data_IF_301643077372
#
_entry.id   IF_301643077372
#
_cell.length_a   1.000
_cell.length_b   1.000
_cell.length_c   1.000
_cell.angle_alpha   90.00
_cell.angle_beta   90.00
_cell.angle_gamma   90.00
#
_symmetry.space_group_name_H-M   'P 1'
#
loop_
_entity.id
_entity.type
_entity.pdbx_description
1 polymer ?
#
# COMPACT_ATOMS: atom_id res chain seq x y z
N UNK A 1 -2.34 -28.65 14.83
CA UNK A 1 -2.61 -27.21 14.63
C UNK A 1 -3.06 -26.83 13.37
N UNK A 2 -4.74 -26.70 13.32
CA UNK A 2 -5.12 -25.92 11.91
C UNK A 2 -4.25 -24.64 11.73
N UNK A 3 -4.17 -24.39 10.24
CA UNK A 3 -3.46 -23.38 9.65
C UNK A 3 -4.36 -22.19 10.01
N UNK A 4 -5.60 -22.13 10.21
CA UNK A 4 -6.19 -20.83 10.72
C UNK A 4 -6.16 -20.18 12.04
N UNK A 5 -5.71 -21.35 12.97
CA UNK A 5 -5.43 -20.46 14.25
C UNK A 5 -3.96 -20.33 14.24
N UNK A 6 -3.04 -20.80 13.29
CA UNK A 6 -1.76 -19.70 13.98
C UNK A 6 -1.65 -18.49 12.98
N UNK A 7 -2.38 -18.55 12.32
CA UNK A 7 -2.87 -17.07 11.14
C UNK A 7 -3.82 -16.03 12.43
N UNK A 8 -4.64 -16.63 12.81
CA UNK A 8 -5.26 -16.09 13.78
C UNK A 8 -4.61 -15.31 15.21
N UNK A 9 -4.11 -16.27 15.65
CA UNK A 9 -3.03 -15.92 16.59
C UNK A 9 -1.86 -14.75 16.30
N UNK A 10 -1.41 -14.81 15.12
CA UNK A 10 -0.63 -13.32 14.53
C UNK A 10 -1.22 -12.19 14.73
N UNK A 11 -2.49 -12.45 14.02
CA UNK A 11 -3.38 -10.96 13.97
C UNK A 11 -4.06 -10.80 15.33
N UNK A 12 -4.09 -11.63 16.33
CA UNK A 12 -4.10 -11.01 17.83
C UNK A 12 -2.90 -10.48 18.15
N UNK A 13 -1.87 -10.64 17.95
CA UNK A 13 -0.71 -10.23 18.84
C UNK A 13 -0.26 -8.86 17.84
N UNK A 14 -0.94 -8.67 16.62
CA UNK A 14 -0.59 -7.69 15.73
C UNK A 14 -1.86 -6.50 16.53
N UNK A 15 -2.69 -6.82 17.13
CA UNK A 15 -3.88 -5.92 17.49
C UNK A 15 -3.27 -5.84 18.79
N UNK A 16 -3.14 -6.42 19.42
CA UNK A 16 -2.17 -6.08 21.35
C UNK A 16 -1.12 -4.61 21.06
N UNK A 17 -0.57 -4.46 20.00
CA UNK A 17 0.64 -4.44 19.55
C UNK A 17 -0.10 -2.78 19.59
N UNK A 18 -0.89 -2.93 18.03
CA UNK A 18 -1.75 -1.53 17.80
C UNK A 18 -2.79 -0.78 18.71
N UNK A 19 -3.08 -1.34 18.97
CA UNK A 19 -3.88 -1.01 20.82
C UNK A 19 -3.41 -0.34 21.58
N UNK A 20 -2.11 -0.94 21.65
CA UNK A 20 -0.98 -0.63 23.58
C UNK A 20 -1.56 -1.33 24.09
N UNK A 21 -2.09 -2.11 24.47
CA UNK A 21 -2.07 -2.94 25.38
C UNK A 21 -0.98 -3.50 26.31
N UNK A 22 -0.90 -3.59 27.11
CA UNK A 22 -0.06 -3.96 28.41
C UNK A 22 -0.20 -5.09 28.43
N UNK A 23 0.68 -5.84 29.48
CA UNK A 23 0.45 -7.08 29.39
C UNK A 23 -0.93 -7.79 30.33
N UNK A 24 -1.41 -7.02 30.99
CA UNK A 24 -2.59 -7.07 32.09
C UNK A 24 -3.77 -6.87 31.59
N UNK A 25 -3.73 -5.98 30.60
CA UNK A 25 -5.21 -5.37 30.04
C UNK A 25 -4.97 -6.32 28.62
N UNK A 26 -3.89 -7.11 27.93
CA UNK A 26 -4.43 -8.10 27.28
C UNK A 26 -4.82 -9.37 27.73
N UNK A 27 -4.38 -10.15 29.32
CA UNK A 27 -4.87 -10.94 29.90
C UNK A 27 -6.34 -10.97 30.65
N UNK A 28 -6.43 -9.56 30.95
CA UNK A 28 -7.66 -8.95 31.22
C UNK A 28 -8.68 -9.82 29.88
N UNK A 29 -8.61 -8.90 28.68
CA UNK A 29 -9.08 -9.11 27.87
C UNK A 29 -9.86 -10.53 26.60
N UNK A 30 -8.25 -11.30 26.74
CA UNK A 30 -8.54 -12.70 26.74
C UNK A 30 -9.22 -13.23 27.54
N UNK A 31 -9.22 -13.49 28.89
CA UNK A 31 -9.85 -13.67 29.80
C UNK A 31 -11.88 -13.25 30.15
N UNK A 32 -11.71 -12.26 29.92
CA UNK A 32 -13.22 -11.65 29.33
C UNK A 32 -13.78 -12.40 27.99
N UNK A 33 -13.69 -12.90 27.06
CA UNK A 33 -13.78 -13.21 25.81
C UNK A 33 -13.77 -14.54 25.95
N UNK A 34 -12.33 -15.37 26.47
CA UNK A 34 -12.70 -16.44 26.09
C UNK A 34 -12.61 -17.70 27.38
N UNK A 35 -12.25 -17.32 28.27
CA UNK A 35 -12.18 -17.35 29.98
C UNK A 35 -10.97 -17.97 30.15
N UNK A 36 -9.44 -17.99 29.32
CA UNK A 36 -8.52 -18.12 29.58
C UNK A 36 -7.61 -16.78 29.91
N UNK A 37 -6.76 -17.29 30.43
CA UNK A 37 -5.32 -15.60 30.61
C UNK A 37 -4.58 -15.60 29.33
N UNK A 38 -4.60 -16.60 28.73
CA UNK A 38 -3.61 -17.19 27.58
C UNK A 38 -4.10 -17.33 26.16
N UNK A 39 -3.82 -16.95 24.88
CA UNK A 39 -3.77 -16.81 23.95
C UNK A 39 -3.26 -18.46 22.84
N UNK A 40 -2.23 -19.22 23.75
CA UNK A 40 -1.14 -20.16 23.03
C UNK A 40 -2.83 -21.41 23.64
N UNK A 41 -2.76 -22.43 22.25
CA UNK A 41 -3.89 -23.20 22.18
C UNK A 41 -5.61 -23.17 22.12
N UNK A 42 -5.55 -21.79 22.06
CA UNK A 42 -7.14 -21.46 22.01
C UNK A 42 -7.36 -22.04 20.35
N UNK A 43 -8.64 -22.06 19.97
CA UNK A 43 -9.60 -22.99 19.38
C UNK A 43 -9.45 -21.33 18.60
N UNK A 44 -9.43 -22.10 16.66
CA UNK A 44 -10.18 -20.62 15.40
C UNK A 44 -10.73 -19.86 16.34
N UNK A 45 -12.10 -20.68 16.53
CA UNK A 45 -13.46 -19.41 17.01
C UNK A 45 -13.30 -18.29 18.13
N UNK A 46 -12.57 -19.02 19.18
CA UNK A 46 -12.26 -18.36 20.48
C UNK A 46 -11.28 -16.77 19.76
N UNK A 47 -10.59 -17.27 18.83
CA UNK A 47 -9.24 -16.51 18.30
C UNK A 47 -9.70 -15.18 17.60
N UNK A 48 -11.22 -15.71 16.91
CA UNK A 48 -12.00 -14.61 15.76
C UNK A 48 -12.52 -14.06 16.75
N UNK A 49 -13.49 -14.48 18.36
CA UNK A 49 -14.32 -13.66 19.36
C UNK A 49 -13.19 -12.72 19.78
N UNK A 50 -11.78 -12.83 19.87
CA UNK A 50 -10.77 -11.87 20.51
C UNK A 50 -10.98 -11.13 19.60
N UNK A 51 -10.22 -10.99 17.71
CA UNK A 51 -10.30 -10.38 17.33
C UNK A 51 -11.21 -9.09 17.18
N UNK A 52 -12.98 -9.82 17.02
CA UNK A 52 -14.56 -8.41 17.63
C UNK A 52 -14.15 -7.88 18.32
N UNK A 53 -13.77 -8.52 19.52
CA UNK A 53 -13.51 -7.33 20.68
C UNK A 53 -12.47 -6.50 20.88
N UNK A 54 -11.33 -6.62 19.95
CA UNK A 54 -10.04 -5.75 19.54
C UNK A 54 -10.64 -4.93 18.53
N UNK A 55 -11.69 -4.85 17.48
CA UNK A 55 -11.96 -3.92 16.49
C UNK A 55 -13.20 -3.51 17.17
N UNK A 56 -13.71 -3.68 18.30
CA UNK A 56 -14.74 -2.71 18.80
C UNK A 56 -13.53 -2.15 20.02
N UNK A 57 -12.69 -2.31 20.23
CA UNK A 57 -11.59 -1.30 20.92
C UNK A 57 -10.67 -0.57 20.04
N UNK A 58 -11.21 -0.35 18.41
CA UNK A 58 -10.50 0.21 17.24
C UNK A 58 -9.62 -0.37 16.64
N UNK A 59 -9.26 -1.42 16.68
CA UNK A 59 -8.64 -2.43 16.36
C UNK A 59 -8.69 -2.23 14.53
N UNK A 60 -7.86 -1.94 13.70
CA UNK A 60 -8.32 -2.22 12.25
C UNK A 60 -7.86 -3.42 11.21
N UNK A 61 -8.18 -4.01 10.90
CA UNK A 61 -7.81 -5.86 10.67
C UNK A 61 -6.78 -5.12 9.31
N UNK A 62 -6.05 -4.49 9.29
CA UNK A 62 -4.87 -4.15 7.89
C UNK A 62 -5.01 -5.64 6.95
N UNK A 63 -5.89 -5.98 6.32
CA UNK A 63 -5.89 -7.33 5.82
C UNK A 63 -7.42 -7.91 5.07
N UNK A 64 -8.45 -7.45 5.70
CA UNK A 64 -9.75 -8.18 5.44
C UNK A 64 -9.79 -7.75 3.72
N UNK A 65 -9.86 -8.36 3.19
CA UNK A 65 -9.82 -8.55 1.67
C UNK A 65 -11.35 -8.27 1.69
N UNK A 66 -12.00 -7.20 0.91
CA UNK A 66 -13.27 -7.21 0.29
C UNK A 66 -13.34 -8.57 -0.40
N UNK A 67 -14.54 -9.10 0.33
CA UNK A 67 -14.79 -10.43 -0.01
C UNK A 67 -15.25 -10.25 -1.69
N UNK A 68 -15.95 -9.45 -2.40
CA UNK A 68 -15.92 -8.74 -3.73
C UNK A 68 -15.18 -8.33 -4.49
N UNK A 69 -13.87 -8.08 -4.04
CA UNK A 69 -12.92 -7.72 -5.08
C UNK A 69 -11.87 -9.15 -5.17
N UNK A 70 -11.92 -9.57 -6.52
CA UNK A 70 -10.71 -10.73 -7.42
C UNK A 70 -9.78 -9.86 -7.06
N UNK A 71 -9.18 -10.28 -5.65
CA UNK A 71 -7.91 -10.44 -5.26
C UNK A 71 -7.08 -11.87 -5.69
N UNK A 72 -5.77 -11.90 -6.88
CA UNK A 72 -5.25 -13.49 -6.96
C UNK A 72 -4.45 -13.50 -5.90
N UNK A 73 -4.75 -14.89 -5.25
CA UNK A 73 -3.50 -15.40 -4.29
C UNK A 73 -2.24 -15.00 -4.77
N UNK A 74 -1.57 -14.60 -3.62
CA UNK A 74 0.13 -14.68 -3.38
C UNK A 74 0.55 -15.77 -4.02
N UNK A 75 0.76 -15.36 -5.30
CA UNK A 75 1.60 -16.42 -6.53
C UNK A 75 3.13 -16.86 -5.91
N UNK A 76 3.27 -18.42 -5.46
CA UNK A 76 4.31 -19.11 -4.54
C UNK A 76 4.97 -19.52 -5.61
N UNK A 77 5.28 -18.63 -7.28
CA UNK A 77 5.84 -19.03 -7.84
C UNK A 77 7.35 -18.19 -8.06
N UNK A 78 8.28 -18.85 -8.23
CA UNK A 78 9.49 -17.87 -8.33
C UNK A 78 9.30 -16.94 -9.54
N UNK A 79 9.48 -15.25 -8.74
CA UNK A 79 9.59 -13.99 -9.52
C UNK A 79 10.93 -14.40 -10.19
N UNK A 80 10.68 -14.31 -11.75
CA UNK A 80 12.54 -14.51 -12.33
C UNK A 80 13.37 -13.05 -12.33
N UNK A 81 12.24 -12.11 -12.50
CA UNK A 81 12.54 -10.10 -12.37
C UNK A 81 11.84 -9.67 -10.85
N UNK A 82 12.90 -9.13 -10.16
CA UNK A 82 12.20 -8.69 -8.65
C UNK A 82 11.61 -7.13 -8.73
N UNK A 83 11.56 -7.12 -10.26
CA UNK A 83 10.86 -5.60 -10.58
C UNK A 83 9.04 -5.91 -10.58
N UNK A 84 8.94 -7.17 -11.20
CA UNK A 84 7.36 -7.95 -11.32
C UNK A 84 6.57 -7.85 -10.12
N UNK A 85 7.12 -8.03 -8.70
CA UNK A 85 7.13 -7.70 -7.34
C UNK A 85 5.86 -5.76 -7.44
N UNK A 86 7.29 -5.27 -7.28
CA UNK A 86 6.69 -3.53 -7.78
C UNK A 86 5.55 -3.55 -8.75
N UNK A 87 5.92 -3.87 -9.79
CA UNK A 87 4.62 -4.02 -10.85
C UNK A 87 3.13 -4.59 -10.37
N UNK A 88 3.33 -5.38 -9.95
CA UNK A 88 1.82 -5.86 -9.11
C UNK A 88 1.92 -4.57 -7.91
N UNK A 89 2.35 -4.58 -7.22
CA UNK A 89 2.30 -3.18 -5.78
C UNK A 89 1.80 -2.57 -6.90
N UNK A 90 2.11 -1.63 -7.86
CA UNK A 90 1.66 -0.53 -8.25
C UNK A 90 0.25 -0.76 -8.77
N UNK A 91 0.28 -1.59 -9.77
CA UNK A 91 -1.41 -2.35 -10.07
C UNK A 91 -2.48 -2.64 -9.05
N UNK A 92 -2.09 -3.10 -8.24
CA UNK A 92 -3.35 -3.01 -6.48
C UNK A 92 -3.50 -1.82 -6.12
N UNK A 93 -2.29 -0.96 -5.98
CA UNK A 93 -2.30 0.59 -5.14
C UNK A 93 -3.66 1.02 -6.21
N UNK A 94 -2.96 1.17 -7.56
CA UNK A 94 -4.00 1.66 -8.89
C UNK A 94 -5.16 1.48 -8.51
N UNK A 95 -5.57 -0.13 -8.10
CA UNK A 95 -7.34 -0.17 -8.18
C UNK A 95 -7.72 0.17 -6.57
N UNK A 96 -6.65 0.40 -5.46
CA UNK A 96 -7.30 0.35 -4.26
C UNK A 96 -7.71 2.20 -4.24
N UNK A 97 -7.09 3.34 -5.37
CA UNK A 97 -7.19 4.45 -5.33
C UNK A 97 -8.33 4.34 -6.74
N UNK A 98 -8.65 3.55 -6.78
CA UNK A 98 -10.10 3.72 -7.75
C UNK A 98 -9.89 3.81 -9.37
N UNK A 99 -8.60 4.46 -9.59
CA UNK A 99 -7.95 3.89 -11.11
C UNK A 99 -8.27 2.97 -12.09
N UNK A 100 -8.31 1.92 -11.27
CA UNK A 100 -8.67 0.74 -12.33
C UNK A 100 -9.38 0.15 -11.66
N UNK A 101 -10.62 -0.52 -12.80
CA UNK A 101 -11.85 -1.33 -12.14
C UNK A 101 -11.88 -2.93 -11.77
N UNK A 102 -10.21 -3.83 -11.87
CA UNK A 102 -9.69 -4.58 -11.46
C UNK A 102 -8.29 -4.79 -11.36
N UNK A 103 -8.21 -5.31 -9.67
CA UNK A 103 -6.87 -5.53 -9.02
C UNK A 103 -6.10 -6.95 -9.58
N UNK A 104 -7.15 -7.47 -10.10
CA UNK A 104 -6.75 -8.93 -10.66
C UNK A 104 -4.75 -9.14 -11.30
N UNK A 105 -4.66 -9.99 -11.09
CA UNK A 105 -3.59 -10.69 -11.84
C UNK A 105 -3.69 -10.98 -13.53
N UNK A 106 -5.05 -11.35 -13.63
CA UNK A 106 -5.16 -11.73 -15.31
C UNK A 106 -5.23 -9.86 -15.65
N UNK A 107 -6.21 -9.21 -14.80
CA UNK A 107 -6.83 -7.66 -15.39
C UNK A 107 -5.22 -7.51 -15.72
N UNK A 108 -4.19 -7.43 -14.59
CA UNK A 108 -2.55 -6.95 -15.36
C UNK A 108 -2.37 -7.90 -16.28
N UNK A 109 -2.37 -8.91 -15.79
CA UNK A 109 -1.50 -9.86 -17.28
C UNK A 109 -2.44 -9.07 -18.80
N UNK A 110 -3.32 -8.82 -19.06
CA UNK A 110 -4.26 -8.18 -20.06
C UNK A 110 -3.34 -6.85 -20.55
N UNK A 111 -3.09 -6.18 -19.34
CA UNK A 111 -2.45 -5.21 -19.65
C UNK A 111 -0.73 -5.00 -20.02
N UNK A 112 0.10 -6.38 -19.59
CA UNK A 112 1.17 -6.70 -19.90
C UNK A 112 1.41 -6.65 -21.27
N UNK A 113 0.69 -7.75 -21.72
CA UNK A 113 0.09 -8.53 -22.94
C UNK A 113 -0.17 -7.70 -24.20
N UNK A 114 -0.69 -6.35 -23.99
CA UNK A 114 -0.55 -4.92 -24.52
C UNK A 114 0.39 -4.27 -24.67
N UNK A 115 1.22 -4.00 -23.35
CA UNK A 115 2.60 -3.59 -23.56
C UNK A 115 3.44 -3.91 -24.36
N UNK A 116 3.37 -5.34 -24.50
CA UNK A 116 4.66 -6.45 -24.49
C UNK A 116 4.34 -7.03 -26.29
N UNK A 117 3.05 -6.53 -27.01
CA UNK A 117 2.88 -7.40 -28.13
C UNK A 117 3.64 -7.33 -29.61
N UNK A 118 3.73 -5.97 -29.13
CA UNK A 118 4.40 -5.04 -30.56
C UNK A 118 6.07 -5.20 -30.24
N UNK A 119 6.46 -5.55 -29.02
CA UNK A 119 7.88 -5.86 -29.22
C UNK A 119 8.48 -7.20 -29.33
N UNK A 120 7.34 -7.82 -29.17
CA UNK A 120 6.92 -9.51 -29.40
C UNK A 120 7.31 -9.93 -30.56
N UNK A 121 6.49 -9.36 -31.79
CA UNK A 121 6.74 -9.61 -33.10
C UNK A 121 4.70 -10.46 -33.13
N UNK A 122 3.85 -9.70 -32.22
CA UNK A 122 2.83 -9.89 -32.11
C UNK A 122 2.30 -11.05 -30.49
N UNK A 123 3.48 -11.73 -30.01
CA UNK A 123 3.02 -12.25 -29.26
C UNK A 123 3.08 -11.90 -27.83
N UNK A 124 2.35 -10.87 -27.17
CA UNK A 124 2.20 -10.66 -25.99
C UNK A 124 2.42 -11.49 -24.61
N UNK A 125 3.12 -11.19 -23.80
CA UNK A 125 3.01 -11.96 -22.51
C UNK A 125 2.24 -11.56 -21.74
N UNK A 126 1.57 -12.97 -21.23
CA UNK A 126 0.15 -12.97 -20.25
C UNK A 126 0.57 -12.33 -18.94
N UNK A 127 1.90 -13.55 -18.68
CA UNK A 127 1.75 -13.56 -17.18
C UNK A 127 2.71 -12.38 -16.72
N UNK A 128 2.65 -12.08 -15.72
CA UNK A 128 3.49 -11.03 -15.09
C UNK A 128 5.66 -11.86 -14.74
N UNK A 129 5.09 -12.97 -14.08
CA UNK A 129 6.33 -13.73 -13.89
C UNK A 129 7.10 -14.03 -15.09
N UNK A 130 6.79 -13.84 -16.31
CA UNK A 130 7.15 -14.62 -17.80
C UNK A 130 7.87 -13.35 -18.15
N UNK A 131 8.02 -12.35 -17.28
CA UNK A 131 8.63 -10.90 -17.85
C UNK A 131 10.02 -11.11 -17.33
N UNK A 132 10.82 -10.41 -18.53
CA UNK A 132 12.29 -10.31 -18.01
C UNK A 132 12.42 -8.89 -17.08
N UNK A 133 13.94 -8.86 -16.59
CA UNK A 133 13.96 -7.45 -16.04
C UNK A 133 13.81 -5.70 -16.68
N UNK A 134 14.21 -6.20 -17.93
CA UNK A 134 13.95 -4.97 -18.91
C UNK A 134 12.98 -5.08 -19.47
N UNK A 135 12.29 -5.63 -19.88
CA UNK A 135 10.50 -5.95 -19.78
C UNK A 135 9.58 -5.17 -18.45
N UNK A 136 9.90 -5.98 -17.59
CA UNK A 136 9.24 -5.78 -16.37
C UNK A 136 9.81 -4.14 -15.87
N UNK A 137 11.07 -3.45 -16.35
CA UNK A 137 11.02 -2.28 -15.83
C UNK A 137 10.48 -1.12 -16.85
N UNK A 138 10.20 -1.52 -18.17
CA UNK A 138 9.61 -0.78 -19.20
C UNK A 138 8.50 -0.61 -18.75
N UNK A 139 7.84 -1.95 -18.09
CA UNK A 139 6.14 -1.85 -17.84
C UNK A 139 6.05 -1.47 -16.61
N UNK A 140 6.83 -1.45 -15.66
CA UNK A 140 7.14 -0.19 -14.26
C UNK A 140 7.12 1.02 -14.62
N UNK A 141 8.18 1.36 -15.11
CA UNK A 141 8.06 3.04 -15.22
C UNK A 141 6.69 3.51 -16.69
N UNK A 142 6.23 2.75 -17.35
CA UNK A 142 4.97 3.09 -18.04
C UNK A 142 3.61 3.23 -17.16
N UNK A 143 3.76 2.03 -16.16
CA UNK A 143 2.42 2.28 -14.96
C UNK A 143 2.44 3.23 -14.03
N UNK A 144 4.06 4.13 -13.65
CA UNK A 144 4.06 5.02 -12.85
C UNK A 144 3.78 5.99 -13.62
N UNK A 145 3.86 5.98 -14.67
CA UNK A 145 3.46 7.61 -15.75
C UNK A 145 2.06 7.48 -15.58
N UNK A 146 1.47 6.09 -15.84
CA UNK A 146 -0.12 6.20 -16.32
C UNK A 146 -0.97 7.00 -14.76
N UNK A 147 -0.26 6.53 -13.70
CA UNK A 147 -0.39 6.56 -12.56
C UNK A 147 -0.46 8.03 -11.99
N UNK A 148 0.49 8.50 -12.18
CA UNK A 148 1.35 10.05 -11.95
C UNK A 148 0.13 10.98 -12.71
N UNK A 149 -0.07 10.53 -14.06
CA UNK A 149 -1.43 11.26 -14.50
C UNK A 149 -2.92 11.50 -13.99
N UNK A 150 -3.36 10.28 -13.67
CA UNK A 150 -4.27 10.13 -12.85
C UNK A 150 -4.45 10.70 -11.80
N UNK A 151 -3.18 10.24 -10.86
CA UNK A 151 -3.24 11.59 -9.20
C UNK A 151 -3.26 12.80 -9.99
N UNK A 152 -2.41 13.23 -10.78
CA UNK A 152 -2.35 14.70 -10.96
C UNK A 152 -3.58 15.25 -11.59
N UNK A 153 -4.88 14.24 -12.24
CA UNK A 153 -5.91 14.86 -12.91
C UNK A 153 -6.87 14.54 -11.61
N UNK A 154 -6.81 13.75 -10.72
CA UNK A 154 -7.43 14.16 -9.64
C UNK A 154 -7.49 14.98 -8.57
N UNK A 155 -5.85 15.62 -8.68
CA UNK A 155 -5.25 16.68 -7.86
C UNK A 155 -6.27 17.89 -8.66
N UNK A 156 -6.38 17.79 -9.63
CA UNK A 156 -6.65 19.03 -10.04
C UNK A 156 -8.28 19.47 -10.65
N UNK A 157 -8.78 18.19 -10.61
CA UNK A 157 -10.16 18.14 -10.36
C UNK A 157 -10.86 18.05 -9.08
N UNK A 158 -10.02 18.27 -7.77
CA UNK A 158 -10.78 18.71 -6.44
C UNK A 158 -9.78 20.45 -5.96
N UNK A 159 -9.41 20.99 -7.26
CA UNK A 159 -9.19 22.15 -6.74
C UNK A 159 -7.70 22.36 -6.44
N UNK A 160 -6.88 21.42 -5.88
CA UNK A 160 -5.74 21.80 -5.65
C UNK A 160 -4.28 21.80 -6.49
N UNK A 161 -3.43 22.40 -6.29
CA UNK A 161 -2.15 22.60 -6.92
C UNK A 161 -1.46 21.45 -7.16
N UNK A 162 -0.90 21.00 -8.57
CA UNK A 162 -0.34 20.00 -8.69
C UNK A 162 1.60 20.29 -8.61
N UNK A 163 2.16 19.46 -7.73
CA UNK A 163 3.57 20.35 -6.96
C UNK A 163 4.29 19.89 -8.48
N UNK A 164 5.27 21.32 -8.56
CA UNK A 164 6.32 20.51 -9.72
C UNK A 164 7.53 19.77 -8.69
N UNK A 165 7.72 18.81 -9.48
CA UNK A 165 9.46 18.07 -9.42
C UNK A 165 10.30 19.31 -9.19
N UNK A 166 11.11 18.90 -8.47
CA UNK A 166 12.33 19.80 -8.27
C UNK A 166 13.55 19.06 -7.96
N UNK A 167 13.51 18.66 -9.69
CA UNK A 167 14.37 17.16 -9.65
C UNK A 167 15.75 17.71 -9.85
N UNK A 168 16.37 19.32 -9.96
CA UNK A 168 17.65 19.59 -9.74
C UNK A 168 18.10 20.16 -8.38
N UNK A 169 17.63 19.63 -7.08
CA UNK A 169 17.86 19.47 -5.94
C UNK A 169 18.32 18.10 -5.32
N UNK A 170 19.12 17.64 -5.12
CA UNK A 170 19.44 16.61 -3.74
C UNK A 170 18.83 16.00 -3.19
N UNK A 171 17.96 16.40 -2.35
CA UNK A 171 16.85 16.44 -1.35
C UNK A 171 15.50 16.78 -1.79
N UNK A 172 15.35 16.57 -3.10
CA UNK A 172 13.94 16.50 -3.69
C UNK A 172 13.54 15.20 -3.36
N UNK A 173 12.18 15.62 -3.55
CA UNK A 173 11.59 14.28 -3.32
C UNK A 173 11.47 13.68 -4.95
N UNK A 174 11.10 12.35 -5.35
CA UNK A 174 11.23 11.57 -6.86
C UNK A 174 9.68 12.19 -7.22
N UNK A 175 9.78 12.85 -8.20
CA UNK A 175 8.56 12.61 -8.46
C UNK A 175 7.06 12.14 -8.86
N UNK A 176 7.45 10.48 -8.84
CA UNK A 176 6.44 9.73 -8.47
C UNK A 176 5.96 10.11 -6.83
N UNK A 177 7.19 9.98 -6.02
CA UNK A 177 6.43 9.99 -4.58
C UNK A 177 6.09 11.77 -4.32
N UNK A 178 6.05 12.53 -4.74
CA UNK A 178 6.04 13.61 -4.88
C UNK A 178 4.32 13.99 -5.04
N UNK A 179 3.70 13.52 -6.49
CA UNK A 179 2.57 13.39 -6.98
C UNK A 179 1.54 12.76 -6.07
N UNK A 180 2.43 11.50 -5.72
CA UNK A 180 1.36 10.75 -4.66
C UNK A 180 1.50 11.53 -3.24
N UNK A 181 2.58 11.90 -2.60
CA UNK A 181 2.17 12.47 -1.51
C UNK A 181 1.16 13.52 -1.31
N UNK A 182 0.83 14.67 -2.52
CA UNK A 182 0.25 15.55 -2.88
C UNK A 182 -1.20 14.84 -2.84
N UNK A 183 -1.32 13.61 -3.83
CA UNK A 183 -2.42 12.68 -3.85
C UNK A 183 -3.09 12.39 -2.68
N UNK A 184 -2.34 11.64 -1.48
CA UNK A 184 -3.11 11.23 -0.06
C UNK A 184 -3.17 12.42 0.76
N UNK A 185 -2.44 13.27 0.74
CA UNK A 185 -2.23 14.56 1.63
C UNK A 185 -3.33 15.87 0.90
N UNK A 186 -4.68 15.92 1.07
CA UNK A 186 -4.36 17.53 0.17
C UNK A 186 -4.71 18.39 0.54
N UNK A 187 -4.41 19.55 -0.21
CA UNK A 187 -3.96 20.50 0.66
C UNK A 187 -2.12 20.41 1.63
N UNK A 188 -1.71 19.88 1.39
CA UNK A 188 -0.53 19.50 1.33
C UNK A 188 0.29 20.17 0.33
N UNK A 189 1.98 20.66 0.79
CA UNK A 189 2.77 20.92 0.18
C UNK A 189 4.23 21.10 0.39
N UNK A 190 4.79 20.73 -0.66
CA UNK A 190 6.21 20.43 -0.44
C UNK A 190 7.38 21.33 0.38
N UNK A 191 7.87 21.49 1.09
CA UNK A 191 8.43 23.14 1.51
C UNK A 191 8.80 23.68 1.06
N UNK A 192 8.54 25.12 0.87
CA UNK A 192 8.91 26.54 -0.04
C UNK A 192 10.48 26.62 0.78
N UNK A 193 11.44 26.56 0.15
CA UNK A 193 12.96 27.22 0.84
C UNK A 193 13.01 28.41 0.17
N UNK A 194 12.25 29.42 0.61
CA UNK A 194 12.75 30.76 0.34
C UNK A 194 14.13 30.82 0.35
N UNK A 195 14.90 31.19 -0.33
CA UNK A 195 16.69 31.71 -0.89
C UNK A 195 16.28 33.06 -0.23
N UNK A 196 15.69 33.92 0.71
CA UNK A 196 16.26 35.14 1.53
C UNK A 196 17.03 34.82 3.19
N UNK A 197 18.48 34.84 2.47
CA UNK A 197 19.75 34.19 3.06
C UNK A 197 19.81 33.08 4.30
N UNK A 198 19.75 32.47 3.99
CA UNK A 198 20.57 31.08 5.08
C UNK A 198 19.69 30.20 5.42
N UNK A 199 19.22 28.85 5.23
CA UNK A 199 19.05 27.60 5.00
C UNK A 199 17.72 27.09 5.74
N UNK A 200 17.02 28.25 5.74
CA UNK A 200 15.78 27.68 7.01
C UNK A 200 14.43 27.51 5.74
N UNK A 201 13.21 26.78 7.05
CA UNK A 201 12.32 26.47 5.59
C UNK A 201 10.63 27.43 6.25
N UNK A 202 10.24 27.54 5.19
CA UNK A 202 9.27 28.80 6.24
C UNK A 202 8.53 28.18 7.27
N UNK A 203 8.54 26.96 7.29
CA UNK A 203 7.59 26.20 8.42
C UNK A 203 8.16 26.27 9.80
N UNK A 204 9.56 26.60 9.85
CA UNK A 204 10.85 26.39 10.92
C UNK A 204 10.55 28.48 11.31
N UNK A 205 10.07 28.62 10.17
CA UNK A 205 10.12 30.88 10.75
C UNK A 205 8.54 31.16 11.43
N UNK A 206 7.94 30.00 11.10
CA UNK A 206 6.30 30.22 11.54
C UNK A 206 6.53 30.08 13.12
N UNK A 207 7.05 29.19 13.36
CA UNK A 207 7.52 28.38 14.97
C UNK A 207 7.92 29.38 15.84
N UNK A 208 9.05 30.46 15.32
CA UNK A 208 9.52 31.31 16.25
C UNK A 208 8.82 31.75 16.40
N UNK A 209 7.98 32.72 16.64
CA UNK A 209 6.69 33.85 16.66
C UNK A 209 5.68 33.53 17.77
N UNK A 210 6.22 32.50 18.25
CA UNK A 210 5.16 32.20 19.46
C UNK A 210 5.58 32.10 20.85
#
# INVERSE_FOLDING_TARGET
>A
MQPDAKRLLKIVQVGRRELGLDEEDYRALLESVTGARSAKGLSAAKLEAVITAMKGLGFKVKGGAQVNGRRSPPSAAKVQAPEVRKVRAIWITMYNDGFVRDGSDDALGSYIKRMTANANGGAGISRPEWLTSAQAERVLEALKKWHIRLMTAAIIERGDLVPEPRSHRDDAMPGYDLIREAYENPGWRPAQIMVIDGSKTISELQQKEN
#
